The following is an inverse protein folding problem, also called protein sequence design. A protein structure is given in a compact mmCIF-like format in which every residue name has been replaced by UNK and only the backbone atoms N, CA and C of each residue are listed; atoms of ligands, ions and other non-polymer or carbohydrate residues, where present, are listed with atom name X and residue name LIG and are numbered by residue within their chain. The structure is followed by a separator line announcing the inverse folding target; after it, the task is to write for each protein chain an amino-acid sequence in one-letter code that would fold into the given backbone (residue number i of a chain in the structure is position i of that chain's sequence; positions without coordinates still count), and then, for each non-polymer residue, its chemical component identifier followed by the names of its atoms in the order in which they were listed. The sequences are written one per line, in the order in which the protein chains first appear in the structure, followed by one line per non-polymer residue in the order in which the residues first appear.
data_IF_489339313485
#
_entry.id   IF_489339313485
#
_cell.length_a   1.000
_cell.length_b   1.000
_cell.length_c   1.000
_cell.angle_alpha   90.00
_cell.angle_beta   90.00
_cell.angle_gamma   90.00
#
_symmetry.space_group_name_H-M   'P 1'
#
loop_
_entity.id
_entity.type
_entity.pdbx_description
1 polymer ?
#
# COMPACT_ATOMS: atom_id res chain seq x y z
N UNK A 1 -5.86 -14.80 -21.95
CA UNK A 1 -6.85 -13.84 -21.28
C UNK A 1 -5.99 -13.05 -20.24
N UNK A 2 -5.83 -11.34 -20.83
CA UNK A 2 -5.34 -10.93 -19.41
C UNK A 2 -6.72 -10.53 -18.99
N UNK A 3 -6.84 -10.99 -17.21
CA UNK A 3 -7.77 -10.41 -16.52
C UNK A 3 -7.45 -8.93 -15.95
N UNK A 4 -8.04 -8.34 -17.25
CA UNK A 4 -8.34 -6.86 -16.95
C UNK A 4 -9.28 -6.77 -16.13
N UNK A 5 -9.56 -6.12 -14.77
CA UNK A 5 -10.50 -5.66 -14.05
C UNK A 5 -10.93 -4.43 -14.01
N UNK A 6 -11.83 -4.60 -14.90
CA UNK A 6 -12.34 -3.60 -15.22
C UNK A 6 -12.79 -2.45 -13.90
N UNK A 7 -12.27 -1.34 -13.21
CA UNK A 7 -12.61 -0.48 -12.68
C UNK A 7 -14.28 0.33 -12.65
N UNK A 8 -14.74 -0.32 -11.31
CA UNK A 8 -16.17 0.03 -11.65
C UNK A 8 -16.19 1.46 -11.48
N UNK A 9 -17.56 2.31 -12.37
CA UNK A 9 -17.44 4.17 -12.52
C UNK A 9 -18.14 3.78 -11.00
N UNK A 10 -17.30 5.08 -10.43
CA UNK A 10 -17.88 5.39 -8.99
C UNK A 10 -17.62 7.06 -9.14
N UNK A 11 -18.48 7.55 -7.84
CA UNK A 11 -18.46 8.46 -7.40
C UNK A 11 -17.13 9.18 -6.97
N UNK A 12 -17.24 10.53 -7.26
CA UNK A 12 -16.27 11.52 -6.54
C UNK A 12 -15.57 11.04 -5.04
N UNK A 13 -16.45 10.61 -4.59
CA UNK A 13 -16.58 9.85 -2.99
C UNK A 13 -16.09 9.15 -2.87
N UNK A 14 -16.05 8.09 -3.66
CA UNK A 14 -15.79 6.52 -3.44
C UNK A 14 -14.40 6.54 -4.03
N UNK A 15 -13.63 7.47 -4.80
CA UNK A 15 -12.59 7.71 -5.49
C UNK A 15 -11.59 8.67 -4.42
N UNK A 16 -12.45 9.38 -3.44
CA UNK A 16 -11.68 10.11 -2.56
C UNK A 16 -11.59 9.06 -1.25
N UNK A 17 -12.62 8.02 -0.80
CA UNK A 17 -12.81 6.84 0.41
C UNK A 17 -11.83 5.99 -0.08
N UNK A 18 -11.44 5.04 -1.67
CA UNK A 18 -10.62 4.57 -1.87
C UNK A 18 -9.20 4.89 -1.67
N UNK A 19 -8.63 6.64 -1.94
CA UNK A 19 -7.43 6.75 -1.93
C UNK A 19 -6.81 7.27 -0.63
N UNK A 20 -7.97 7.60 0.42
CA UNK A 20 -7.53 8.00 2.00
C UNK A 20 -7.51 6.33 2.72
N UNK A 21 -8.59 5.79 2.24
CA UNK A 21 -8.55 4.57 2.65
C UNK A 21 -6.98 3.35 2.66
N UNK A 22 -6.61 3.48 1.69
CA UNK A 22 -5.29 2.84 0.78
C UNK A 22 -3.78 3.72 1.39
N UNK A 23 -4.64 5.16 1.59
CA UNK A 23 -3.05 6.03 2.09
C UNK A 23 -3.18 5.65 3.19
N UNK A 24 -4.05 5.13 4.32
CA UNK A 24 -3.94 4.87 5.81
C UNK A 24 -3.37 3.53 5.61
N UNK A 25 -3.95 2.79 5.06
CA UNK A 25 -3.27 1.51 5.56
C UNK A 25 -2.08 1.25 4.91
N UNK A 26 -1.74 1.64 3.61
CA UNK A 26 0.07 1.79 3.49
C UNK A 26 0.91 2.53 4.43
N UNK A 27 0.24 3.93 5.18
CA UNK A 27 0.96 4.54 5.88
C UNK A 27 1.20 3.71 7.26
N UNK A 28 0.21 3.32 7.97
CA UNK A 28 0.71 2.65 8.74
C UNK A 28 1.29 0.88 8.53
N UNK A 29 1.11 0.49 7.20
CA UNK A 29 2.32 -0.80 7.09
C UNK A 29 3.35 -0.34 6.98
N UNK A 30 3.48 0.92 5.93
CA UNK A 30 5.12 1.72 5.68
C UNK A 30 5.52 1.92 7.59
N UNK A 31 4.86 2.45 8.30
CA UNK A 31 5.22 2.67 10.08
C UNK A 31 5.92 1.30 10.44
N UNK A 32 5.58 0.35 10.64
CA UNK A 32 5.19 -0.89 11.01
C UNK A 32 6.87 -1.65 10.18
N UNK A 33 7.13 -1.17 8.80
CA UNK A 33 8.05 -1.61 8.30
C UNK A 33 9.66 -1.06 8.52
N UNK A 34 9.31 0.32 8.79
CA UNK A 34 9.83 1.26 8.84
C UNK A 34 10.99 1.16 10.27
N UNK A 35 9.59 0.76 11.09
CA UNK A 35 10.35 0.53 12.75
C UNK A 35 10.86 -0.46 12.96
N UNK A 36 10.46 -1.92 11.79
CA UNK A 36 11.30 -3.17 12.35
C UNK A 36 12.46 -2.84 11.52
N UNK A 37 12.76 -2.78 10.37
CA UNK A 37 14.04 -2.08 9.37
C UNK A 37 14.62 -1.40 10.40
N UNK A 38 14.68 -0.20 10.61
CA UNK A 38 15.29 0.63 11.54
C UNK A 38 15.53 1.30 12.42
N UNK A 39 14.58 0.76 13.56
CA UNK A 39 14.43 0.95 14.52
C UNK A 39 13.46 2.26 15.26
N UNK A 40 13.57 3.03 16.00
CA UNK A 40 12.83 3.94 15.64
C UNK A 40 12.64 5.21 14.88
N UNK A 41 11.61 5.32 15.09
CA UNK A 41 11.57 6.23 13.83
C UNK A 41 10.01 7.31 13.39
N UNK A 42 10.07 8.50 13.30
CA UNK A 42 8.45 9.19 13.60
C UNK A 42 7.64 8.44 12.77
N UNK A 43 6.37 8.55 12.96
CA UNK A 43 5.60 8.12 12.50
C UNK A 43 4.97 9.04 11.04
N UNK A 44 5.34 10.10 11.07
CA UNK A 44 4.90 11.22 10.57
C UNK A 44 5.61 11.13 8.77
N UNK A 45 6.41 10.38 9.09
CA UNK A 45 7.56 10.18 7.78
C UNK A 45 6.84 8.74 7.21
N UNK A 46 5.92 8.02 8.04
CA UNK A 46 5.16 6.62 7.12
C UNK A 46 4.21 7.39 6.67
N UNK A 47 3.61 8.53 6.92
CA UNK A 47 2.48 9.48 6.52
C UNK A 47 2.71 9.70 4.95
N UNK A 48 4.04 10.08 4.60
CA UNK A 48 4.37 10.35 3.48
C UNK A 48 5.21 9.36 2.30
N UNK A 49 5.03 8.46 3.28
CA UNK A 49 5.89 6.85 2.27
C UNK A 49 4.19 6.91 1.52
N UNK A 50 3.45 6.33 2.35
CA UNK A 50 2.01 5.48 1.90
C UNK A 50 1.29 6.67 0.98
N UNK A 51 1.52 8.04 0.71
CA UNK A 51 1.27 8.24 -0.05
C UNK A 51 1.43 7.72 -1.61
N UNK A 52 2.62 7.37 -2.05
CA UNK A 52 3.29 7.24 -3.14
C UNK A 52 2.40 5.98 -3.70
N UNK A 53 2.49 4.82 -2.99
CA UNK A 53 1.71 3.46 -3.35
C UNK A 53 -0.25 3.50 -3.20
N UNK A 54 -0.81 4.84 -2.66
CA UNK A 54 -1.67 4.85 -2.39
C UNK A 54 -2.19 5.61 -3.72
N UNK A 55 -1.92 6.70 -4.16
CA UNK A 55 -1.73 7.42 -5.46
C UNK A 55 -1.43 6.73 -6.82
N UNK A 56 -0.45 5.63 -6.60
CA UNK A 56 -0.12 4.99 -8.13
C UNK A 56 -1.13 3.90 -7.97
N UNK A 57 -1.78 3.25 -6.89
CA UNK A 57 -2.62 2.40 -7.12
C UNK A 57 -4.06 2.99 -7.82
N UNK A 58 -4.46 3.81 -6.99
CA UNK A 58 -5.72 5.16 -7.59
C UNK A 58 -5.57 5.15 -9.15
N UNK A 59 -4.39 5.83 -9.36
CA UNK A 59 -4.00 6.75 -10.65
C UNK A 59 -4.11 5.21 -12.30
N UNK A 60 -3.49 4.20 -11.56
CA UNK A 60 -3.23 2.97 -12.02
C UNK A 60 -3.82 1.83 -12.12
N UNK A 61 -5.48 2.14 -11.43
CA UNK A 61 -6.44 1.07 -11.71
C UNK A 61 -6.64 0.13 -12.83
N UNK A 62 -6.84 1.58 -13.80
CA UNK A 62 -7.02 1.01 -15.27
C UNK A 62 -6.20 0.14 -15.98
N UNK A 63 -4.81 -0.35 -15.09
CA UNK A 63 -3.77 -0.92 -15.79
C UNK A 63 -3.63 -2.59 -15.74
N UNK A 64 -2.93 -3.30 -16.26
CA UNK A 64 -2.44 -4.72 -16.05
C UNK A 64 -1.71 -4.51 -14.49
N UNK A 65 -2.18 -5.33 -13.59
CA UNK A 65 -2.08 -5.60 -12.30
C UNK A 65 -0.20 -5.64 -11.56
N UNK A 66 0.71 -6.03 -12.75
CA UNK A 66 2.05 -6.51 -12.99
C UNK A 66 2.67 -4.86 -13.04
N UNK A 67 2.16 -3.97 -13.81
CA UNK A 67 2.26 -2.78 -13.99
C UNK A 67 1.78 -1.81 -12.87
N UNK A 68 1.05 -1.94 -11.93
CA UNK A 68 0.72 -1.37 -10.75
C UNK A 68 1.42 -2.04 -9.90
N UNK A 69 1.80 -2.98 -9.69
CA UNK A 69 2.73 -3.41 -8.58
C UNK A 69 3.99 -2.86 -9.42
N UNK A 70 4.29 -2.92 -10.42
CA UNK A 70 6.06 -2.63 -10.41
C UNK A 70 6.04 -1.15 -10.33
N UNK A 71 5.22 0.03 -10.84
CA UNK A 71 4.94 1.30 -10.87
C UNK A 71 5.16 1.43 -9.19
N UNK A 72 4.15 1.16 -8.42
CA UNK A 72 3.75 1.00 -6.54
C UNK A 72 5.26 0.81 -6.16
N UNK A 73 6.02 -0.28 -6.44
CA UNK A 73 7.05 -0.53 -5.30
C UNK A 73 8.70 0.56 -6.28
N UNK A 74 8.05 1.24 -7.14
CA UNK A 74 9.22 2.08 -7.62
C UNK A 74 9.14 3.17 -7.05
N UNK A 75 7.95 3.36 -7.32
CA UNK A 75 7.63 4.77 -6.26
C UNK A 75 7.47 4.59 -4.94
N UNK A 76 7.47 3.22 -4.30
CA UNK A 76 7.41 3.26 -2.60
C UNK A 76 8.83 3.57 -2.15
N UNK A 77 9.98 2.84 -3.49
CA UNK A 77 11.48 2.53 -2.66
C UNK A 77 11.86 4.16 -2.89
N UNK A 78 11.40 5.19 -3.87
CA UNK A 78 11.85 6.13 -4.11
C UNK A 78 11.13 7.29 -2.99
N UNK A 79 10.39 6.52 -2.28
CA UNK A 79 9.72 7.50 -1.12
C UNK A 79 10.66 7.08 0.03
N UNK A 80 10.63 5.87 0.20
CA UNK A 80 11.39 5.65 1.45
C UNK A 80 12.75 6.30 1.65
N UNK A 81 13.65 5.72 0.70
CA UNK A 81 14.59 6.52 0.05
C UNK A 81 14.91 7.65 0.62
N UNK A 82 13.65 8.80 -0.18
CA UNK A 82 14.13 10.50 0.18
C UNK A 82 13.81 10.41 1.49
N UNK A 83 12.16 9.97 2.04
CA UNK A 83 12.30 10.25 3.43
C UNK A 83 13.06 9.67 4.49
N UNK A 84 13.00 8.70 4.41
CA UNK A 84 14.08 7.48 5.68
C UNK A 84 15.17 8.41 5.53
N UNK A 85 15.71 8.71 4.04
CA UNK A 85 17.54 8.98 3.97
C UNK A 85 18.22 7.96 4.26
N UNK A 86 18.14 6.78 3.44
CA UNK A 86 18.28 5.68 3.96
C UNK A 86 19.35 5.38 2.51
N UNK A 87 20.47 4.17 2.02
CA UNK A 87 20.80 4.18 1.46
C UNK A 87 20.35 3.21 0.89
N UNK A 88 20.39 2.55 -0.80
CA UNK A 88 19.89 2.25 -1.55
C UNK A 88 18.87 0.33 -0.67
N UNK A 89 19.86 0.08 -0.60
CA UNK A 89 20.33 -1.47 0.15
C UNK A 89 19.30 -1.00 1.12
N UNK A 90 19.12 -0.34 2.15
CA UNK A 90 18.38 -0.54 3.33
C UNK A 90 16.88 0.02 2.83
N UNK A 91 16.34 1.16 1.99
CA UNK A 91 15.27 1.66 1.19
C UNK A 91 14.98 -0.05 1.10
N UNK A 92 15.66 -0.06 -0.14
CA UNK A 92 14.97 -2.13 -0.80
C UNK A 92 14.75 -3.04 0.43
N UNK A 93 15.07 -3.10 1.46
CA UNK A 93 14.74 -3.83 3.00
C UNK A 93 13.16 -3.45 3.18
N UNK A 94 13.40 -2.00 3.57
CA UNK A 94 11.75 -1.55 4.22
C UNK A 94 10.83 -1.55 3.33
N UNK A 95 11.36 -1.75 2.04
CA UNK A 95 9.97 -1.63 0.61
C UNK A 95 9.66 -3.01 0.53
N UNK A 96 10.42 -4.03 1.00
CA UNK A 96 10.05 -5.63 0.88
C UNK A 96 9.53 -5.98 2.39
N UNK A 97 9.80 -5.89 3.53
CA UNK A 97 8.47 -5.38 4.49
C UNK A 97 7.42 -5.09 4.55
N UNK A 98 7.31 -3.37 3.66
CA UNK A 98 6.46 -2.89 3.46
C UNK A 98 5.24 -3.56 3.13
N UNK A 99 5.60 -4.19 2.02
CA UNK A 99 5.01 -5.40 0.44
C UNK A 99 4.54 -6.66 1.75
N UNK A 100 5.42 -6.93 2.40
CA UNK A 100 4.88 -8.13 3.02
C UNK A 100 3.84 -7.48 3.82
N UNK A 101 4.05 -6.42 5.03
CA UNK A 101 3.10 -6.14 5.74
C UNK A 101 1.32 -5.44 5.49
N UNK A 102 1.53 -5.09 4.38
CA UNK A 102 1.12 -4.87 3.25
C UNK A 102 -0.18 -5.87 3.06
N UNK A 103 0.45 -7.24 2.39
CA UNK A 103 0.03 -8.22 1.80
C UNK A 103 -0.89 -8.82 2.92
N UNK A 104 -0.27 -9.57 3.98
CA UNK A 104 -0.41 -9.85 5.38
C UNK A 104 -1.99 -9.41 5.44
N UNK A 105 -1.73 -8.09 6.37
CA UNK A 105 -3.10 -7.03 6.48
C UNK A 105 -4.15 -7.43 5.30
N UNK A 106 -4.10 -7.29 4.34
CA UNK A 106 -4.65 -7.03 3.31
C UNK A 106 -5.83 -8.65 3.45
N UNK A 107 -4.12 -9.71 3.08
CA UNK A 107 -5.24 -11.08 2.47
C UNK A 107 -6.32 -11.23 4.55
N UNK A 108 -5.60 -11.26 6.00
CA UNK A 108 -6.21 -11.42 6.62
C UNK A 108 -7.21 -10.46 6.56
N UNK A 109 -7.20 -9.31 6.37
CA UNK A 109 -8.63 -8.37 6.42
C UNK A 109 -9.82 -8.98 5.34
N UNK A 110 -9.12 -9.39 4.32
CA UNK A 110 -10.19 -10.25 3.71
C UNK A 110 -10.57 -11.35 3.66
N UNK A 111 -10.07 -12.05 4.50
CA UNK A 111 -10.31 -13.54 4.98
C UNK A 111 -11.49 -13.32 5.90
N UNK A 112 -11.28 -12.24 7.14
CA UNK A 112 -12.26 -12.20 8.05
C UNK A 112 -13.35 -11.38 7.57
N UNK A 113 -13.34 -10.27 6.55
CA UNK A 113 -14.58 -10.42 5.82
C UNK A 113 -15.27 -11.67 5.31
N UNK A 114 -14.74 -12.37 4.89
CA UNK A 114 -15.21 -13.84 3.88
C UNK A 114 -15.52 -14.55 5.10
N UNK A 115 -14.79 -14.62 6.63
CA UNK A 115 -16.01 -15.32 7.64
C UNK A 115 -16.78 -14.42 8.16
N UNK A 116 -16.41 -13.00 8.20
CA UNK A 116 -17.95 -12.03 8.95
C UNK A 116 -19.20 -12.43 7.98
N UNK A 117 -18.82 -12.38 6.66
CA UNK A 117 -20.08 -12.75 5.62
C UNK A 117 -20.85 -13.71 5.82
N UNK A 118 -20.44 -15.17 6.11
CA UNK A 118 -21.31 -16.40 6.61
C UNK A 118 -21.51 -16.18 7.95
N UNK A 119 -21.53 -15.38 8.88
CA UNK A 119 -22.53 -15.31 10.42
C UNK A 119 -23.96 -15.37 9.95
N UNK A 120 -24.86 -15.91 11.00
CA UNK A 120 -26.28 -16.11 11.17
C UNK A 120 -26.38 -14.83 11.54
N UNK A 121 -27.26 -14.15 11.01
CA UNK A 121 -27.76 -12.31 11.51
C UNK A 121 -28.58 -13.14 12.82
#
# INVERSE_FOLDING_TARGET
MVLQVQPAPGTLGQYVGTLVGGWLLFAFTAHVAATYILGDVPWKRALLVGVAPAVVTVALVRYNPAVIIAVSLAADFAAVHAVYRVKYRTAALVVVMHYVVSLALVVLAANLLALLSTAPA
#
